data_IF_440118944335
#
_entry.id   IF_440118944335
#
_cell.length_a   1.000
_cell.length_b   1.000
_cell.length_c   1.000
_cell.angle_alpha   90.00
_cell.angle_beta   90.00
_cell.angle_gamma   90.00
#
_symmetry.space_group_name_H-M   'P 1'
#
loop_
_entity.id
_entity.type
_entity.pdbx_description
1 polymer ?
#
# COMPACT_ATOMS: atom_id res chain seq x y z
N UNK A 1 6.77 21.46 24.75
CA UNK A 1 6.29 20.98 23.19
C UNK A 1 6.31 19.26 23.40
N UNK A 2 4.99 18.59 23.11
CA UNK A 2 4.54 17.11 23.47
C UNK A 2 5.24 16.31 21.79
N UNK A 3 6.84 16.18 21.90
CA UNK A 3 7.50 15.87 20.31
C UNK A 3 6.54 13.94 20.40
N UNK A 4 6.56 13.46 21.20
CA UNK A 4 5.50 12.18 21.49
C UNK A 4 4.49 12.18 20.65
N UNK A 5 3.52 13.43 20.99
CA UNK A 5 2.18 13.44 20.44
C UNK A 5 2.30 13.56 18.81
N UNK A 6 3.43 14.68 18.10
CA UNK A 6 3.35 14.77 17.13
C UNK A 6 4.04 13.66 15.88
N UNK A 7 4.83 12.44 16.66
CA UNK A 7 5.21 11.35 16.00
C UNK A 7 3.79 10.37 16.22
N UNK A 8 3.26 10.59 17.38
CA UNK A 8 1.85 9.40 17.39
C UNK A 8 0.62 9.87 16.27
N UNK A 9 0.44 11.11 16.25
CA UNK A 9 -0.39 11.58 15.01
C UNK A 9 -0.26 11.45 13.97
N UNK A 10 0.94 10.60 13.16
CA UNK A 10 1.71 10.98 12.17
C UNK A 10 0.82 9.08 11.70
N UNK A 11 1.05 8.50 13.11
CA UNK A 11 0.96 6.77 12.80
C UNK A 11 1.79 6.55 12.18
N UNK A 12 3.21 5.97 12.83
CA UNK A 12 4.41 6.05 11.97
C UNK A 12 4.42 4.59 11.17
N UNK A 13 4.00 3.74 11.83
CA UNK A 13 4.03 2.10 11.60
C UNK A 13 3.08 2.14 10.19
N UNK A 14 2.11 2.92 9.70
CA UNK A 14 1.07 2.92 8.50
C UNK A 14 2.11 3.63 7.21
N UNK A 15 3.13 4.79 7.63
CA UNK A 15 3.45 5.53 7.03
C UNK A 15 4.67 4.79 6.84
N UNK A 16 5.46 3.88 7.03
CA UNK A 16 6.20 3.20 7.15
C UNK A 16 6.21 2.04 6.05
N UNK A 17 4.93 1.27 6.52
CA UNK A 17 4.82 0.17 5.48
C UNK A 17 3.80 0.86 3.86
N UNK A 18 4.09 2.32 3.99
CA UNK A 18 3.62 2.36 2.62
C UNK A 18 4.85 2.94 1.83
N UNK A 19 5.60 3.71 2.65
CA UNK A 19 6.97 3.60 2.15
C UNK A 19 7.52 2.16 1.48
N UNK A 20 7.40 1.09 2.20
CA UNK A 20 8.04 -0.18 1.85
C UNK A 20 7.39 -0.68 0.82
N UNK A 21 5.78 -0.30 0.15
CA UNK A 21 5.39 -0.37 -1.20
C UNK A 21 6.44 0.04 -2.10
N UNK A 22 6.93 1.13 -2.00
CA UNK A 22 6.93 1.90 -2.89
C UNK A 22 8.72 1.54 -3.10
N UNK A 23 9.48 0.89 -2.53
CA UNK A 23 10.63 0.27 -2.44
C UNK A 23 10.85 -1.26 -3.53
N UNK A 24 9.47 -1.83 -2.63
CA UNK A 24 9.04 -2.95 -3.70
C UNK A 24 9.14 -2.52 -4.77
N UNK A 25 8.44 -2.18 -5.24
CA UNK A 25 7.88 -1.42 -6.51
C UNK A 25 9.53 -1.11 -7.47
N UNK A 26 9.81 0.23 -6.70
CA UNK A 26 10.97 0.36 -7.70
C UNK A 26 12.29 -1.13 -7.70
N UNK A 27 12.10 -1.81 -6.79
CA UNK A 27 13.08 -3.31 -7.04
C UNK A 27 12.41 -4.34 -8.19
N UNK A 28 11.13 -4.05 -8.18
CA UNK A 28 10.83 -4.70 -9.43
C UNK A 28 10.94 -4.34 -10.42
N UNK A 29 10.74 -3.08 -10.55
CA UNK A 29 11.23 -2.44 -12.21
C UNK A 29 12.55 -2.13 -12.30
N UNK A 30 13.51 -2.03 -11.14
CA UNK A 30 14.55 -1.69 -11.70
C UNK A 30 14.83 -3.55 -11.92
N UNK A 31 14.66 -4.30 -11.24
CA UNK A 31 15.19 -6.23 -12.32
C UNK A 31 14.69 -6.20 -13.19
N UNK A 32 13.43 -5.92 -13.51
CA UNK A 32 12.80 -6.29 -14.78
C UNK A 32 13.66 -5.43 -15.81
N UNK A 33 13.87 -3.90 -15.90
CA UNK A 33 14.64 -3.15 -16.75
C UNK A 33 16.33 -3.90 -16.90
N UNK A 34 16.91 -4.14 -15.92
CA UNK A 34 18.54 -4.65 -15.93
C UNK A 34 18.23 -5.46 -16.50
N UNK A 35 17.61 -6.49 -16.09
CA UNK A 35 17.91 -8.11 -17.18
C UNK A 35 17.31 -8.06 -18.88
N UNK A 36 16.37 -7.24 -18.87
CA UNK A 36 15.97 -7.41 -20.24
C UNK A 36 16.92 -6.23 -21.07
N UNK A 37 17.39 -5.21 -20.37
CA UNK A 37 18.23 -4.30 -20.91
C UNK A 37 19.52 -4.95 -21.60
N UNK A 38 20.44 -5.31 -20.53
CA UNK A 38 21.23 -6.66 -20.32
C UNK A 38 21.29 -7.52 -21.41
N UNK A 39 20.19 -8.41 -21.55
CA UNK A 39 19.92 -9.30 -23.03
C UNK A 39 20.19 -8.44 -24.20
N UNK A 40 19.64 -6.91 -24.24
CA UNK A 40 19.56 -6.69 -25.45
C UNK A 40 20.75 -5.92 -25.80
N UNK A 41 21.37 -5.17 -25.19
CA UNK A 41 21.95 -4.01 -24.74
C UNK A 41 23.19 -4.05 -23.71
N UNK A 42 24.15 -5.03 -24.16
CA UNK A 42 25.35 -5.33 -22.89
C UNK A 42 25.84 -3.89 -22.15
N UNK A 43 25.82 -2.59 -22.25
CA UNK A 43 26.75 -1.53 -22.02
C UNK A 43 25.36 -0.87 -21.17
N UNK A 44 24.13 -1.19 -20.54
CA UNK A 44 23.63 -0.72 -19.27
C UNK A 44 24.21 -1.14 -18.29
N UNK A 45 24.41 -0.07 -17.35
CA UNK A 45 25.00 -0.80 -16.03
C UNK A 45 23.72 -0.95 -15.87
N UNK A 46 24.60 -2.09 -14.11
CA UNK A 46 22.91 -2.86 -13.40
C UNK A 46 22.25 -2.32 -12.22
N UNK A 47 22.92 -0.75 -12.26
CA UNK A 47 22.16 -0.06 -10.93
C UNK A 47 21.96 1.78 -12.28
N UNK A 48 21.03 1.85 -12.52
CA UNK A 48 21.31 3.19 -12.59
C UNK A 48 22.18 4.20 -10.98
N UNK A 49 22.95 5.72 -11.89
CA UNK A 49 23.35 5.55 -10.59
C UNK A 49 22.86 6.05 -9.51
N UNK A 50 21.82 6.72 -9.87
CA UNK A 50 20.39 7.03 -8.85
C UNK A 50 19.49 6.23 -7.96
N UNK A 51 20.10 4.59 -8.52
CA UNK A 51 19.00 3.75 -7.92
C UNK A 51 18.72 4.22 -6.38
N UNK A 52 19.94 4.19 -6.32
CA UNK A 52 19.85 4.47 -4.11
C UNK A 52 18.93 5.51 -3.37
N UNK A 53 19.43 6.83 -4.26
CA UNK A 53 18.91 8.33 -3.59
C UNK A 53 17.48 7.98 -4.54
N UNK A 54 16.97 7.63 -5.32
CA UNK A 54 15.60 7.51 -5.81
C UNK A 54 14.92 6.31 -4.92
N UNK A 55 15.05 5.16 -4.53
CA UNK A 55 14.52 4.39 -3.60
C UNK A 55 14.19 5.16 -2.39
N UNK A 56 15.76 5.78 -1.96
CA UNK A 56 15.89 6.42 -0.51
C UNK A 56 14.46 7.65 -0.52
N UNK A 57 14.74 8.38 -1.37
CA UNK A 57 13.84 9.72 -1.35
C UNK A 57 12.46 9.42 -1.94
N UNK A 58 12.43 8.46 -2.69
CA UNK A 58 10.69 8.11 -2.85
C UNK A 58 10.18 7.42 -1.57
N UNK A 59 10.34 6.55 -0.65
CA UNK A 59 10.07 6.29 0.41
C UNK A 59 9.73 7.40 1.51
N UNK A 60 10.80 8.40 1.09
CA UNK A 60 10.07 9.33 2.14
C UNK A 60 9.31 10.46 1.51
N UNK A 61 8.96 10.31 -0.21
CA UNK A 61 7.81 11.51 -0.42
C UNK A 61 6.52 10.57 -0.01
N UNK A 62 6.77 9.18 -0.25
CA UNK A 62 5.51 8.55 -0.09
C UNK A 62 4.98 8.49 0.91
N UNK A 63 6.36 8.51 2.79
CA UNK A 63 6.03 8.64 4.39
C UNK A 63 5.24 10.11 4.31
N UNK A 64 5.80 10.80 3.84
CA UNK A 64 5.44 12.67 4.32
C UNK A 64 3.99 12.92 3.79
N UNK A 65 3.89 12.62 2.74
CA UNK A 65 2.57 12.48 1.82
C UNK A 65 1.18 11.83 3.00
N UNK A 66 1.97 10.56 2.51
CA UNK A 66 0.39 9.65 4.09
C UNK A 66 0.69 10.50 5.52
N UNK A 67 1.70 10.65 6.27
CA UNK A 67 1.61 11.33 7.57
C UNK A 67 1.21 12.66 7.39
N UNK A 68 1.08 13.41 6.50
CA UNK A 68 0.14 14.40 6.50
C UNK A 68 -1.18 13.78 6.23
N UNK A 69 -1.80 12.85 5.48
CA UNK A 69 -3.00 12.47 5.63
C UNK A 69 -3.60 12.29 6.61
N UNK A 70 -2.66 11.74 7.61
CA UNK A 70 -2.98 11.05 9.09
C UNK A 70 -3.22 11.99 9.83
N UNK A 71 -2.37 13.26 9.60
CA UNK A 71 -2.76 14.58 10.87
C UNK A 71 -4.02 15.24 10.21
N UNK A 72 -3.93 15.18 9.13
CA UNK A 72 -5.48 16.20 8.57
C UNK A 72 -6.66 15.58 9.02
N UNK A 73 -6.59 13.88 8.82
CA UNK A 73 -7.61 13.28 9.01
C UNK A 73 -8.29 13.23 10.29
N UNK A 74 -7.23 13.03 11.66
CA UNK A 74 -7.85 13.31 12.74
C UNK A 74 -8.02 14.74 13.30
N UNK A 75 -7.90 15.80 12.39
CA UNK A 75 -8.46 17.14 12.70
C UNK A 75 -9.62 17.29 12.24
N UNK A 76 -10.26 16.28 11.12
CA UNK A 76 -11.37 16.42 10.91
C UNK A 76 -12.48 15.84 11.41
N UNK A 77 -11.88 14.95 12.87
CA UNK A 77 -12.58 13.52 13.02
C UNK A 77 -12.09 14.19 14.29
N UNK A 78 -11.50 14.61 14.79
CA UNK A 78 -12.02 15.51 15.95
C UNK A 78 -12.88 15.50 17.27
N UNK A 79 -14.12 16.10 16.87
CA UNK A 79 -15.27 15.83 17.86
C UNK A 79 -15.93 14.39 17.44
N UNK A 80 -15.89 13.65 16.71
CA UNK A 80 -15.85 12.21 16.97
C UNK A 80 -14.93 11.40 17.67
N UNK A 81 -13.70 11.45 17.23
CA UNK A 81 -12.39 10.65 18.13
C UNK A 81 -12.41 11.64 19.91
N UNK A 82 -12.82 12.49 19.93
CA UNK A 82 -13.20 12.30 21.46
C UNK A 82 -14.02 12.00 22.02
N UNK A 83 -15.32 11.17 21.37
CA UNK A 83 -16.12 10.48 22.08
C UNK A 83 -15.66 8.65 21.67
N UNK A 84 -14.82 8.39 20.52
CA UNK A 84 -14.37 6.86 20.52
C UNK A 84 -13.04 6.87 20.11
N UNK A 85 -12.73 8.16 20.66
CA UNK A 85 -11.02 7.69 20.68
C UNK A 85 -10.11 9.19 21.49
N UNK A 86 -10.81 8.79 23.21
CA UNK A 86 -10.09 10.22 24.18
C UNK A 86 -8.48 9.86 24.06
N UNK A 87 -7.71 9.04 23.52
CA UNK A 87 -6.52 8.77 23.86
C UNK A 87 -5.34 9.74 22.71
N UNK A 88 -6.42 9.84 21.80
CA UNK A 88 -5.65 9.93 20.09
C UNK A 88 -5.27 11.87 20.83
N UNK A 89 -3.65 12.01 20.06
CA UNK A 89 -3.37 13.47 20.43
C UNK A 89 -4.26 14.76 20.57
N UNK A 90 -4.43 14.73 19.33
CA UNK A 90 -5.80 16.24 19.45
C UNK A 90 -6.88 15.98 20.22
N UNK A 91 -7.61 15.16 20.87
CA UNK A 91 -8.77 14.44 21.75
C UNK A 91 -7.98 14.92 23.02
N UNK A 92 -7.53 14.48 23.66
CA UNK A 92 -6.27 14.90 24.79
C UNK A 92 -5.96 15.84 25.06
N UNK A 93 -5.78 16.65 23.65
CA UNK A 93 -5.42 18.42 24.13
C UNK A 93 -3.59 18.30 24.25
N UNK A 94 -2.70 17.04 23.30
CA UNK A 94 -1.67 17.29 23.35
C UNK A 94 -1.47 18.46 22.46
N UNK A 95 -1.91 18.00 21.89
CA UNK A 95 -1.42 19.19 20.38
C UNK A 95 -3.07 19.94 19.95
N UNK A 96 -2.94 21.38 19.77
CA UNK A 96 -3.62 22.08 19.51
C UNK A 96 -4.25 21.81 17.92
N UNK A 97 -5.29 22.34 17.40
CA UNK A 97 -5.67 22.07 15.90
C UNK A 97 -4.83 23.19 14.79
N UNK A 98 -4.74 24.15 15.68
CA UNK A 98 -3.56 25.01 14.66
C UNK A 98 -2.27 24.68 14.48
N UNK A 99 -1.29 23.73 15.54
CA UNK A 99 -0.29 23.09 15.66
C UNK A 99 -0.65 21.97 14.83
N UNK A 100 -1.37 21.13 14.76
CA UNK A 100 -1.98 20.14 13.99
C UNK A 100 -1.51 20.93 12.14
N UNK A 101 -2.17 21.59 11.85
CA UNK A 101 -2.47 22.22 10.31
C UNK A 101 -0.86 22.70 10.31
N UNK A 102 -0.14 23.53 10.60
CA UNK A 102 1.07 23.99 10.63
C UNK A 102 1.91 22.67 10.36
N UNK A 103 1.77 21.44 10.97
CA UNK A 103 2.18 20.14 10.73
C UNK A 103 1.92 19.41 9.34
N UNK A 104 0.88 19.33 9.29
CA UNK A 104 0.61 19.15 8.12
C UNK A 104 1.04 19.59 7.15
N UNK A 105 1.11 21.06 6.83
CA UNK A 105 1.36 21.81 6.02
C UNK A 105 3.54 21.01 5.45
N UNK A 106 3.67 21.75 7.15
CA UNK A 106 5.64 21.31 7.09
C UNK A 106 5.73 19.72 6.43
N UNK A 107 4.75 18.52 6.70
CA UNK A 107 4.63 17.02 6.42
C UNK A 107 4.32 17.49 4.43
N UNK A 108 3.79 18.30 4.18
CA UNK A 108 3.74 18.08 2.39
C UNK A 108 4.58 19.20 2.16
N UNK A 109 5.00 19.86 2.71
CA UNK A 109 5.69 20.85 2.02
C UNK A 109 7.09 19.87 1.80
N UNK A 110 7.55 19.05 2.80
CA UNK A 110 9.22 18.30 2.98
C UNK A 110 8.61 17.11 1.75
N UNK A 111 7.16 16.38 1.87
CA UNK A 111 7.13 15.69 0.64
C UNK A 111 7.17 15.79 -0.60
N UNK A 112 6.27 17.33 -0.76
CA UNK A 112 6.34 17.32 -2.06
C UNK A 112 7.49 18.06 -2.89
N UNK A 113 8.66 18.58 -2.14
CA UNK A 113 9.95 19.22 -2.01
C UNK A 113 10.57 17.64 -2.60
N UNK A 114 10.79 16.73 -1.76
CA UNK A 114 11.29 15.44 -2.06
C UNK A 114 10.96 15.13 -3.21
N UNK A 115 9.66 14.95 -3.47
CA UNK A 115 9.08 14.33 -5.13
C UNK A 115 9.76 15.35 -6.19
N UNK A 116 9.91 16.70 -6.24
CA UNK A 116 10.51 17.69 -7.27
C UNK A 116 11.44 17.44 -7.27
N UNK A 117 12.67 16.43 -6.55
CA UNK A 117 13.99 16.60 -6.47
C UNK A 117 14.31 15.14 -6.97
N UNK A 118 12.93 14.52 -7.52
CA UNK A 118 12.86 13.58 -8.42
C UNK A 118 12.91 13.19 -9.67
N UNK A 119 11.46 13.86 -10.23
CA UNK A 119 10.76 14.24 -11.00
C UNK A 119 9.87 15.28 -11.27
N UNK A 120 9.76 16.14 -12.33
CA UNK A 120 8.84 17.09 -12.47
C UNK A 120 7.27 16.09 -12.18
N UNK A 121 7.27 14.91 -12.72
CA UNK A 121 6.08 13.72 -12.90
C UNK A 121 5.67 13.04 -11.13
N UNK A 122 7.24 12.79 -10.59
CA UNK A 122 6.86 12.57 -8.97
C UNK A 122 5.81 14.00 -8.13
N UNK A 123 6.89 15.01 -8.61
CA UNK A 123 6.19 16.22 -8.18
C UNK A 123 4.85 16.24 -8.15
N UNK A 124 4.15 16.84 -9.33
CA UNK A 124 2.56 16.54 -9.87
C UNK A 124 1.80 15.55 -9.09
N UNK A 125 2.08 14.45 -9.17
CA UNK A 125 1.83 13.30 -8.56
C UNK A 125 1.87 13.25 -6.66
N UNK A 126 2.57 13.87 -6.33
CA UNK A 126 2.54 14.29 -4.55
C UNK A 126 1.63 15.60 -4.49
N UNK A 127 1.48 16.17 -5.14
CA UNK A 127 0.50 17.35 -5.73
C UNK A 127 -1.12 16.70 -5.35
N UNK A 128 -1.13 15.78 -6.30
CA UNK A 128 -2.70 15.24 -6.68
C UNK A 128 -2.73 14.23 -4.93
N UNK A 129 -1.70 13.92 -4.86
CA UNK A 129 -2.38 12.67 -4.09
C UNK A 129 -2.38 13.70 -2.34
N UNK A 130 -2.02 14.78 -2.08
CA UNK A 130 -2.20 15.22 -0.95
C UNK A 130 -3.34 16.37 -1.30
N UNK A 131 -3.82 16.88 -2.59
CA UNK A 131 -5.25 17.13 -2.70
C UNK A 131 -6.00 16.39 -2.35
N UNK A 132 -5.70 14.79 -3.08
CA UNK A 132 -6.61 13.69 -2.50
C UNK A 132 -6.97 13.36 -0.99
N UNK A 133 -6.02 13.58 -0.62
CA UNK A 133 -5.91 13.35 0.96
C UNK A 133 -6.75 14.47 1.75
N UNK A 134 -6.75 15.65 1.03
CA UNK A 134 -7.43 16.67 1.86
C UNK A 134 -8.97 16.64 1.53
N UNK A 135 -9.31 16.03 0.36
CA UNK A 135 -10.93 16.04 0.02
C UNK A 135 -10.82 14.64 0.44
N UNK A 136 -10.69 13.47 0.95
CA UNK A 136 -10.81 12.58 1.44
C UNK A 136 -11.27 12.86 2.70
N UNK A 137 -10.67 13.60 3.81
CA UNK A 137 -10.52 13.79 5.11
C UNK A 137 -12.16 14.78 5.25
N UNK A 138 -11.71 15.71 4.07
CA UNK A 138 -13.37 16.71 4.68
C UNK A 138 -14.51 16.13 4.05
N UNK A 139 -14.57 15.33 2.51
CA UNK A 139 -16.25 15.03 1.77
C UNK A 139 -16.19 13.81 1.69
N UNK A 140 -15.00 12.76 1.06
CA UNK A 140 -15.29 11.40 0.62
C UNK A 140 -15.34 10.43 1.37
N UNK A 141 -14.37 10.61 2.74
CA UNK A 141 -14.99 9.65 3.71
C UNK A 141 -16.19 9.60 4.32
N UNK A 142 -17.54 10.20 4.49
CA UNK A 142 -18.42 9.55 4.83
C UNK A 142 -19.05 8.86 3.70
N UNK A 143 -18.56 9.13 2.27
CA UNK A 143 -19.51 8.23 1.34
C UNK A 143 -19.71 6.69 0.99
N UNK A 144 -18.93 5.86 2.04
CA UNK A 144 -18.88 4.66 2.25
C UNK A 144 -18.31 4.09 1.36
N UNK A 145 -18.21 2.87 0.41
CA UNK A 145 -17.50 2.47 -0.60
C UNK A 145 -16.32 3.38 -1.53
N UNK A 146 -17.21 4.80 -1.78
CA UNK A 146 -15.84 5.51 -2.16
C UNK A 146 -14.49 6.02 -1.50
N UNK A 147 -15.12 5.93 0.13
CA UNK A 147 -14.36 6.52 1.35
C UNK A 147 -13.15 5.62 1.41
N UNK A 148 -13.62 3.80 1.41
CA UNK A 148 -12.34 2.57 0.93
C UNK A 148 -11.98 2.64 -0.01
N UNK A 149 -12.62 2.72 -1.22
CA UNK A 149 -11.74 3.20 -2.53
C UNK A 149 -10.95 3.64 -2.22
N UNK A 150 -10.89 5.12 -2.13
CA UNK A 150 -9.97 5.95 -1.97
C UNK A 150 -9.04 5.71 -1.11
N UNK A 151 -9.56 4.77 0.32
CA UNK A 151 -8.38 4.39 0.91
C UNK A 151 -7.30 3.39 0.82
N UNK A 152 -7.67 2.73 0.20
CA UNK A 152 -7.24 1.60 -0.56
C UNK A 152 -6.69 1.58 -1.67
N UNK A 153 -6.68 2.59 -2.48
CA UNK A 153 -6.35 2.99 -3.94
C UNK A 153 -4.97 3.74 -3.44
N UNK A 154 -5.29 4.74 -1.89
CA UNK A 154 -3.96 5.04 -1.93
C UNK A 154 -2.76 4.81 -1.45
N UNK A 155 -3.08 3.85 -0.59
CA UNK A 155 -1.92 2.71 -0.07
C UNK A 155 -1.31 2.00 -0.85
N UNK A 156 -2.01 1.43 -2.04
CA UNK A 156 -1.66 0.24 -3.03
C UNK A 156 -0.76 1.02 -3.86
N UNK A 157 -1.26 2.42 -4.71
CA UNK A 157 -0.69 3.17 -5.16
C UNK A 157 0.81 3.35 -5.40
N UNK A 158 1.46 2.84 -4.07
CA UNK A 158 3.02 3.46 -3.82
C UNK A 158 3.61 1.93 -4.42
N UNK A 159 2.74 1.14 -5.06
CA UNK A 159 3.87 0.24 -6.22
C UNK A 159 3.25 0.77 -7.26
N UNK A 160 2.55 1.38 -8.17
CA UNK A 160 2.22 2.25 -9.25
C UNK A 160 3.43 3.29 -9.20
N UNK A 161 3.41 4.13 -8.31
CA UNK A 161 4.43 5.67 -7.96
C UNK A 161 6.16 4.48 -7.95
N UNK A 162 6.81 4.06 -7.36
CA UNK A 162 7.73 3.31 -7.16
C UNK A 162 8.21 2.74 -8.40
N UNK A 163 7.17 1.97 -9.01
CA UNK A 163 7.89 1.74 -10.35
C UNK A 163 7.69 2.59 -11.48
N UNK A 164 6.46 3.79 -11.64
CA UNK A 164 6.69 5.01 -12.11
C UNK A 164 7.70 5.20 -12.86
N UNK A 165 8.20 6.21 -11.20
CA UNK A 165 9.28 6.67 -11.44
C UNK A 165 10.65 6.33 -11.51
N UNK A 166 10.71 5.06 -11.57
CA UNK A 166 12.10 4.08 -12.01
C UNK A 166 12.16 4.11 -13.36
N UNK A 167 10.93 3.37 -14.18
CA UNK A 167 10.74 3.66 -15.16
C UNK A 167 10.77 4.67 -16.02
N UNK A 168 10.30 6.27 -15.64
CA UNK A 168 10.84 7.49 -16.11
C UNK A 168 12.23 7.62 -16.33
N UNK A 169 12.89 7.40 -15.35
CA UNK A 169 14.30 7.33 -15.01
C UNK A 169 15.09 6.75 -15.44
N UNK A 170 14.23 5.74 -16.36
CA UNK A 170 14.94 4.77 -17.32
C UNK A 170 14.47 5.10 -19.00
N UNK A 171 13.75 5.95 -19.11
CA UNK A 171 13.30 6.79 -20.20
C UNK A 171 12.21 5.95 -20.56
N UNK A 172 11.61 4.98 -20.24
CA UNK A 172 10.46 4.71 -20.19
C UNK A 172 8.73 5.24 -19.83
N UNK A 173 7.82 4.56 -20.48
CA UNK A 173 6.72 5.46 -20.15
C UNK A 173 5.60 4.79 -18.89
N UNK A 174 5.80 3.08 -19.32
CA UNK A 174 5.18 2.47 -18.82
C UNK A 174 5.56 1.38 -17.62
N UNK A 175 4.60 0.64 -16.80
CA UNK A 175 4.88 0.18 -15.93
C UNK A 175 5.01 -1.29 -15.72
N UNK A 176 5.77 -2.00 -15.12
CA UNK A 176 6.13 -4.19 -15.65
C UNK A 176 5.08 -4.08 -15.53
N UNK A 177 4.17 -5.38 -15.75
CA UNK A 177 2.90 -6.07 -15.46
C UNK A 177 2.52 -6.68 -14.11
N UNK A 178 4.09 -6.93 -13.41
CA UNK A 178 4.24 -7.86 -12.36
C UNK A 178 3.65 -6.38 -11.48
N UNK A 179 4.44 -4.99 -11.81
CA UNK A 179 3.35 -4.21 -10.70
C UNK A 179 2.26 -3.83 -10.74
N UNK A 180 1.89 -3.97 -11.68
CA UNK A 180 -0.26 -4.17 -11.83
C UNK A 180 -0.75 -5.05 -10.93
N UNK A 181 0.11 -6.42 -11.09
CA UNK A 181 -0.43 -7.60 -9.94
C UNK A 181 -0.35 -7.41 -8.86
N UNK A 182 1.01 -6.67 -8.23
CA UNK A 182 0.97 -6.29 -6.68
C UNK A 182 0.46 -4.80 -6.44
N UNK A 183 0.23 -4.13 -7.23
CA UNK A 183 -1.35 -2.98 -6.93
C UNK A 183 -2.36 -3.50 -6.76
N UNK A 184 -3.15 -4.66 -7.94
CA UNK A 184 -4.44 -5.25 -7.71
C UNK A 184 -4.49 -5.94 -6.28
N UNK A 185 -3.58 -7.03 -6.29
CA UNK A 185 -3.41 -7.62 -4.54
C UNK A 185 -3.61 -6.71 -3.69
N UNK A 186 -2.61 -5.88 -3.23
CA UNK A 186 -3.03 -4.85 -2.11
C UNK A 186 -4.18 -4.11 -2.30
N UNK A 187 -4.67 -3.69 -3.50
CA UNK A 187 -5.94 -2.68 -3.50
C UNK A 187 -7.05 -3.60 -3.01
N UNK A 188 -6.73 -4.66 -3.44
CA UNK A 188 -7.87 -5.70 -3.40
C UNK A 188 -8.40 -6.32 -2.16
N UNK A 189 -7.58 -6.71 -1.67
CA UNK A 189 -7.34 -6.94 -0.18
C UNK A 189 -7.31 -6.39 1.10
N UNK A 190 -6.94 -4.84 0.76
CA UNK A 190 -7.46 -3.42 1.31
C UNK A 190 -8.46 -3.32 1.38
N UNK A 191 -8.94 -2.94 0.12
CA UNK A 191 -10.77 -3.00 -0.13
C UNK A 191 -11.47 -3.79 0.13
N UNK A 192 -11.46 -5.01 0.29
CA UNK A 192 -12.14 -6.45 1.62
C UNK A 192 -12.19 -6.02 2.86
N UNK A 193 -11.11 -5.42 3.47
CA UNK A 193 -10.08 -5.75 4.76
C UNK A 193 -11.14 -3.97 5.01
N UNK A 194 -11.34 -3.23 4.29
CA UNK A 194 -12.04 -2.28 4.69
C UNK A 194 -13.53 -2.14 5.20
N UNK A 195 -14.07 -2.98 3.98
CA UNK A 195 -15.46 -3.67 3.86
C UNK A 195 -15.81 -4.32 5.23
N UNK A 196 -15.04 -5.17 5.16
CA UNK A 196 -15.26 -6.10 6.52
C UNK A 196 -15.31 -5.06 7.66
N UNK A 197 -14.21 -4.26 8.16
CA UNK A 197 -13.73 -3.29 8.45
C UNK A 197 -15.37 -2.73 9.41
N UNK A 198 -16.11 -2.15 7.99
CA UNK A 198 -17.23 -1.37 8.09
C UNK A 198 -18.72 -2.27 8.91
N UNK A 199 -18.15 -3.67 9.03
CA UNK A 199 -19.15 -5.19 9.57
C UNK A 199 -18.90 -4.63 11.13
N UNK A 200 -17.35 -4.69 11.44
CA UNK A 200 -17.37 -4.60 13.05
C UNK A 200 -17.69 -3.11 13.51
N UNK A 201 -17.45 -2.25 12.56
CA UNK A 201 -17.71 -0.49 12.84
C UNK A 201 -18.84 -0.09 13.33
N UNK A 202 -20.20 -0.51 12.81
CA UNK A 202 -21.64 -0.26 12.49
C UNK A 202 -21.93 1.03 13.26
N UNK A 203 -22.36 0.56 14.85
CA UNK A 203 -22.18 0.91 15.72
C UNK A 203 -22.13 2.88 15.76
N UNK A 204 -20.24 2.41 15.43
CA UNK A 204 -19.71 4.18 15.59
C UNK A 204 -20.22 4.83 14.05
N UNK A 205 -20.36 3.79 13.32
CA UNK A 205 -20.48 4.47 11.40
C UNK A 205 -22.06 5.30 11.77
N UNK A 206 -22.92 4.88 12.51
CA UNK A 206 -24.06 5.40 12.65
C UNK A 206 -24.08 6.82 13.14
N UNK A 207 -23.20 6.71 14.31
CA UNK A 207 -22.88 8.32 15.15
C UNK A 207 -22.84 9.51 14.41
N UNK A 208 -21.55 8.52 12.99
CA UNK A 208 -21.10 9.66 11.42
C UNK A 208 -22.11 9.76 10.63
N UNK A 209 -23.10 9.43 10.36
CA UNK A 209 -23.68 9.27 9.43
C UNK A 209 -23.10 8.55 7.97
N UNK A 210 -22.02 7.58 8.18
CA UNK A 210 -21.27 6.93 7.18
C UNK A 210 -22.01 6.05 6.60
N UNK A 211 -21.97 5.85 5.26
CA UNK A 211 -23.44 5.03 3.98
C UNK A 211 -22.32 4.08 4.04
N UNK A 212 -21.93 3.04 4.95
CA UNK A 212 -21.22 2.15 4.82
C UNK A 212 -21.81 0.83 4.13
N UNK A 213 -21.39 -0.08 3.49
CA UNK A 213 -22.08 -1.03 2.67
C UNK A 213 -22.77 -1.94 3.43
N UNK A 214 -22.56 -2.53 4.98
CA UNK A 214 -22.97 -3.04 6.07
C UNK A 214 -24.24 -2.40 7.02
N UNK A 215 -24.06 -1.06 6.41
CA UNK A 215 -25.65 -0.54 7.07
C UNK A 215 -26.47 0.22 6.18
N UNK A 216 -26.25 -0.10 4.81
CA UNK A 216 -26.98 0.21 3.13
C UNK A 216 -27.79 -1.08 2.87
N UNK A 217 -26.75 -2.11 2.91
CA UNK A 217 -26.55 -3.41 1.98
C UNK A 217 -27.26 -4.87 3.01
N UNK A 218 -26.43 -3.99 4.24
CA UNK A 218 -26.97 -5.43 4.96
C UNK A 218 -25.26 -5.89 5.38
N UNK A 219 -25.28 -6.76 6.81
CA UNK A 219 -24.39 -7.51 7.16
C UNK A 219 -23.06 -8.46 5.70
N UNK A 220 -24.57 -9.36 5.10
CA UNK A 220 -24.65 -10.49 4.06
C UNK A 220 -24.07 -10.07 3.12
N UNK A 221 -24.36 -8.70 2.41
CA UNK A 221 -23.91 -8.41 1.17
C UNK A 221 -22.62 -7.84 1.45
N UNK A 222 -22.28 -7.33 2.64
CA UNK A 222 -20.94 -6.30 3.24
C UNK A 222 -20.20 -7.46 2.97
N UNK A 223 -20.55 -9.14 4.00
CA UNK A 223 -19.27 -10.03 3.91
C UNK A 223 -19.07 -10.44 2.86
N UNK A 224 -19.88 -10.42 1.83
CA UNK A 224 -19.78 -11.32 0.34
C UNK A 224 -19.13 -10.83 -0.52
N UNK A 225 -19.13 -9.79 0.28
CA UNK A 225 -18.25 -8.16 -1.22
C UNK A 225 -17.01 -8.36 -0.77
N UNK A 226 -16.68 -8.01 0.45
CA UNK A 226 -15.36 -8.47 1.58
C UNK A 226 -14.78 -9.54 1.15
N UNK A 227 -15.57 -10.85 0.84
CA UNK A 227 -14.98 -11.95 0.36
C UNK A 227 -14.05 -11.77 -0.82
N UNK A 228 -14.98 -11.59 -1.59
CA UNK A 228 -15.19 -11.40 -3.43
C UNK A 228 -13.34 -10.70 -3.66
N UNK A 229 -13.38 -9.35 -2.90
CA UNK A 229 -12.62 -8.68 -3.20
C UNK A 229 -10.96 -9.39 -2.18
N UNK A 230 -11.02 -10.43 -1.42
CA UNK A 230 -10.13 -10.82 -1.17
C UNK A 230 -9.65 -11.93 -1.88
N UNK A 231 -11.08 -13.09 -2.47
CA UNK A 231 -10.15 -14.20 -3.30
C UNK A 231 -9.65 -13.16 -4.72
N UNK A 232 -10.46 -11.53 -5.68
CA UNK A 232 -9.56 -11.17 -6.48
C UNK A 232 -8.19 -10.66 -6.24
N UNK A 233 -7.62 -10.75 -5.03
CA UNK A 233 -7.01 -10.39 -4.43
C UNK A 233 -5.64 -11.65 -4.22
N UNK A 234 -6.09 -12.81 -4.04
CA UNK A 234 -6.17 -13.93 -3.80
C UNK A 234 -5.43 -14.39 -5.32
N UNK A 235 -5.86 -14.47 -6.61
CA UNK A 235 -6.11 -14.88 -7.62
C UNK A 235 -4.68 -13.65 -8.57
N UNK A 236 -4.91 -12.75 -8.16
CA UNK A 236 -4.06 -11.75 -8.79
C UNK A 236 -2.38 -11.91 -8.12
N UNK A 237 -2.35 -12.66 -6.77
CA UNK A 237 -1.21 -12.73 -5.45
C UNK A 237 -0.89 -14.12 -6.32
N UNK A 238 -1.17 -14.78 -6.97
CA UNK A 238 -1.27 -16.43 -7.35
C UNK A 238 -0.96 -16.30 -8.87
N UNK A 239 -1.36 -14.67 -9.60
CA UNK A 239 -0.73 -14.65 -11.07
C UNK A 239 0.16 -14.28 -10.91
N UNK A 240 0.76 -13.36 -10.15
CA UNK A 240 2.54 -13.06 -9.97
C UNK A 240 3.32 -14.12 -9.86
N UNK A 241 3.24 -14.95 -8.80
CA UNK A 241 3.96 -16.07 -8.99
C UNK A 241 3.90 -17.64 -10.35
N UNK A 242 2.32 -17.55 -11.14
CA UNK A 242 2.29 -18.71 -12.09
C UNK A 242 2.89 -17.95 -13.41
N UNK A 243 3.11 -16.17 -13.28
CA UNK A 243 3.67 -15.71 -14.10
C UNK A 243 5.05 -15.63 -14.47
N UNK A 244 5.68 -15.47 -13.22
CA UNK A 244 7.24 -15.41 -13.11
C UNK A 244 7.58 -17.07 -12.95
N UNK A 245 6.85 -17.84 -12.55
CA UNK A 245 7.37 -19.60 -12.66
C UNK A 245 7.21 -19.88 -14.16
N UNK A 246 5.93 -19.66 -15.06
CA UNK A 246 6.14 -20.19 -16.48
C UNK A 246 6.51 -19.31 -17.21
N UNK A 247 7.45 -18.01 -16.79
CA UNK A 247 8.36 -16.92 -18.20
C UNK A 247 9.19 -17.69 -18.23
N UNK A 248 9.38 -17.56 -19.60
CA UNK A 248 10.66 -18.21 -20.91
C UNK A 248 11.87 -18.06 -19.70
N UNK A 249 12.95 -19.27 -19.92
CA UNK A 249 13.77 -19.11 -19.31
C UNK A 249 14.84 -17.93 -19.87
N UNK A 250 14.57 -17.55 -20.98
CA UNK A 250 15.56 -16.12 -21.83
C UNK A 250 14.81 -14.99 -20.94
N UNK A 251 14.03 -14.93 -19.84
CA UNK A 251 12.43 -13.84 -19.93
C UNK A 251 13.66 -13.65 -17.95
N UNK A 252 13.79 -12.39 -17.48
CA UNK A 252 13.75 -12.49 -16.16
C UNK A 252 12.91 -12.84 -14.96
N UNK A 253 13.53 -13.73 -14.01
CA UNK A 253 12.48 -14.16 -13.12
C UNK A 253 12.52 -12.80 -12.19
N UNK A 254 11.75 -12.11 -11.75
CA UNK A 254 11.13 -11.30 -11.06
C UNK A 254 10.93 -11.50 -9.40
N UNK A 255 10.60 -12.73 -9.26
CA UNK A 255 10.10 -13.22 -7.79
C UNK A 255 11.19 -15.25 -7.39
N UNK A 256 11.55 -14.07 -6.65
CA UNK A 256 13.16 -14.90 -6.09
C UNK A 256 12.45 -16.00 -4.71
N UNK A 257 13.02 -16.81 -4.21
CA UNK A 257 13.03 -17.67 -3.42
C UNK A 257 12.33 -17.52 -1.72
N UNK A 258 12.52 -15.83 -1.65
CA UNK A 258 11.47 -15.68 -0.21
C UNK A 258 10.62 -14.99 -0.64
N UNK A 259 9.97 -15.06 -1.90
CA UNK A 259 8.54 -14.82 -2.02
C UNK A 259 7.85 -16.03 -1.41
N UNK A 260 7.98 -17.19 -1.65
CA UNK A 260 7.18 -18.45 -1.53
C UNK A 260 6.53 -18.62 -0.29
N UNK A 261 7.45 -18.61 0.91
CA UNK A 261 6.74 -18.44 1.99
C UNK A 261 5.99 -17.62 3.05
N UNK A 262 6.54 -16.19 2.26
CA UNK A 262 5.63 -15.17 2.81
C UNK A 262 4.40 -15.10 1.53
N UNK A 263 4.50 -15.79 0.33
CA UNK A 263 2.96 -16.15 -0.88
C UNK A 263 2.03 -17.15 0.33
N UNK A 264 2.52 -18.00 0.53
CA UNK A 264 1.86 -18.81 1.29
C UNK A 264 0.96 -18.35 2.48
N UNK A 265 1.93 -18.05 3.56
CA UNK A 265 1.47 -17.48 4.69
C UNK A 265 0.07 -16.31 4.59
N UNK A 266 0.25 -15.11 3.63
CA UNK A 266 -0.49 -14.21 2.94
C UNK A 266 -1.77 -14.83 2.96
N UNK A 267 -1.45 -15.81 1.41
CA UNK A 267 -3.10 -16.50 1.27
C UNK A 267 -3.31 -17.10 2.45
N UNK A 268 -3.01 -18.18 2.79
CA UNK A 268 -3.68 -18.55 4.03
C UNK A 268 -4.40 -17.72 5.25
N UNK A 269 -3.78 -16.08 5.55
CA UNK A 269 -4.40 -15.76 6.50
C UNK A 269 -5.82 -14.74 5.63
N UNK A 270 -5.80 -14.36 4.15
CA UNK A 270 -6.64 -13.59 3.41
C UNK A 270 -7.62 -14.75 3.22
N UNK A 271 -7.11 -16.32 2.98
CA UNK A 271 -8.22 -17.03 3.19
C UNK A 271 -9.34 -17.41 4.17
N UNK A 272 -8.47 -17.49 5.18
CA UNK A 272 -9.14 -17.64 6.44
C UNK A 272 -9.75 -16.76 7.06
N UNK A 273 -9.44 -15.01 6.53
CA UNK A 273 -10.61 -14.34 6.74
C UNK A 273 -11.92 -14.34 5.95
N UNK A 274 -11.99 -14.95 4.32
CA UNK A 274 -13.12 -14.72 3.55
C UNK A 274 -13.86 -16.06 4.13
N UNK A 275 -13.08 -17.02 4.52
CA UNK A 275 -13.99 -18.01 5.13
C UNK A 275 -14.77 -18.02 6.08
N UNK A 276 -14.33 -17.10 7.00
CA UNK A 276 -14.53 -17.10 8.46
C UNK A 276 -16.16 -15.83 8.27
N UNK A 277 -15.80 -14.17 7.54
CA UNK A 277 -16.78 -13.78 7.40
C UNK A 277 -17.84 -14.09 6.84
N UNK A 278 -17.58 -15.73 5.72
CA UNK A 278 -18.62 -15.93 5.08
C UNK A 278 -19.61 -16.56 5.61
N UNK A 279 -19.05 -17.93 6.41
CA UNK A 279 -19.65 -18.40 7.81
C UNK A 279 -20.44 -17.39 8.53
N UNK A 280 -19.66 -16.41 9.84
CA UNK A 280 -20.42 -16.15 10.46
C UNK A 280 -20.50 -14.53 10.50
N UNK A 281 -21.03 -13.79 9.10
CA UNK A 281 -21.37 -12.68 8.76
C UNK A 281 -22.15 -11.87 9.80
N UNK A 282 -23.18 -12.65 10.60
CA UNK A 282 -23.59 -11.43 11.58
C UNK A 282 -22.77 -11.26 13.04
N UNK A 283 -21.98 -12.38 13.12
CA UNK A 283 -20.49 -12.20 14.70
C UNK A 283 -19.82 -10.79 13.82
N UNK A 284 -20.14 -9.44 14.83
CA UNK A 284 -18.98 -8.37 14.77
C UNK A 284 -17.63 -8.99 15.58
N UNK A 285 -17.26 -10.36 16.82
CA UNK A 285 -16.01 -11.05 16.87
C UNK A 285 -15.61 -11.50 15.31
N UNK A 286 -16.39 -12.49 14.19
CA UNK A 286 -15.59 -12.38 13.37
C UNK A 286 -15.09 -11.31 12.35
N UNK A 287 -16.18 -10.36 12.17
CA UNK A 287 -15.52 -9.20 11.56
C UNK A 287 -14.39 -8.94 11.99
N UNK A 288 -14.26 -8.52 12.82
CA UNK A 288 -12.70 -7.73 13.81
C UNK A 288 -11.78 -9.08 13.55
N UNK A 289 -12.08 -10.31 13.68
CA UNK A 289 -11.28 -11.69 13.59
C UNK A 289 -10.71 -11.69 12.29
N UNK A 290 -11.59 -11.52 10.82
CA UNK A 290 -11.86 -11.33 9.54
C UNK A 290 -10.54 -10.43 8.96
N UNK A 291 -11.04 -8.63 9.78
CA UNK A 291 -10.17 -7.96 9.68
C UNK A 291 -8.73 -8.07 10.21
N UNK A 292 -8.12 -8.33 11.44
CA UNK A 292 -6.74 -8.85 11.63
C UNK A 292 -6.39 -9.61 10.70
N UNK A 293 -6.98 -10.55 10.35
CA UNK A 293 -6.08 -11.70 9.36
C UNK A 293 -6.06 -11.01 7.80
N UNK A 294 -6.50 -10.05 7.20
CA UNK A 294 -6.80 -9.58 6.02
C UNK A 294 -5.30 -8.56 6.41
N UNK A 295 -5.25 -7.89 7.64
CA UNK A 295 -4.28 -6.98 7.94
C UNK A 295 -2.91 -7.60 7.85
N UNK A 296 -3.33 -9.09 8.73
CA UNK A 296 -1.50 -9.71 8.35
C UNK A 296 -1.34 -10.14 7.23
N UNK A 297 -2.28 -11.12 6.41
CA UNK A 297 -1.87 -11.04 5.05
C UNK A 297 -1.33 -10.44 3.63
N UNK A 298 -1.71 -9.05 4.25
CA UNK A 298 -1.48 -7.75 3.87
C UNK A 298 0.07 -7.70 4.07
N UNK A 299 0.13 -7.52 5.33
CA UNK A 299 1.63 -7.67 5.66
C UNK A 299 2.74 -8.90 5.21
N UNK A 300 2.19 -10.14 5.40
CA UNK A 300 2.94 -10.87 4.62
C UNK A 300 2.81 -10.75 2.87
N UNK A 301 2.15 -10.36 2.34
CA UNK A 301 1.89 -9.74 1.01
C UNK A 301 2.94 -8.79 0.74
N UNK A 302 3.15 -7.97 1.58
CA UNK A 302 3.80 -7.01 1.50
C UNK A 302 5.82 -7.49 1.76
N UNK A 303 6.23 -8.77 2.55
CA UNK A 303 6.97 -9.01 3.02
C UNK A 303 7.15 -9.78 1.75
N UNK A 304 6.62 -10.50 1.00
CA UNK A 304 6.84 -11.08 0.16
C UNK A 304 7.28 -10.52 -1.38
N UNK A 305 6.36 -9.12 -1.53
CA UNK A 305 6.45 -8.27 -2.38
C UNK A 305 8.36 -7.84 -2.38
N UNK A 306 8.71 -7.22 -1.56
CA UNK A 306 9.98 -6.45 -0.83
C UNK A 306 10.54 -7.52 -1.23
N UNK A 307 10.79 -8.40 -0.48
CA UNK A 307 12.07 -10.22 -0.52
C UNK A 307 11.77 -10.40 -1.51
N UNK A 308 10.82 -10.84 -2.57
CA UNK A 308 10.87 -11.29 -3.72
C UNK A 308 11.62 -10.73 -4.51
N UNK A 309 11.51 -9.59 -4.87
CA UNK A 309 12.66 -8.89 -6.24
C UNK A 309 13.93 -9.16 -6.13
N UNK A 310 14.32 -9.09 -4.53
CA UNK A 310 15.42 -9.24 -3.96
C UNK A 310 15.79 -10.37 -3.85
N UNK A 311 15.87 -11.25 -3.87
CA UNK A 311 16.13 -12.69 -4.01
C UNK A 311 16.98 -12.96 -5.42
N UNK A 312 15.41 -12.47 -6.46
CA UNK A 312 15.43 -12.57 -7.89
C UNK A 312 16.70 -12.20 -8.46
N UNK A 313 17.89 -11.41 -7.93
CA UNK A 313 18.53 -11.37 -8.63
C UNK A 313 20.17 -12.33 -8.33
N UNK A 314 19.84 -13.33 -7.15
CA UNK A 314 21.01 -13.91 -6.97
C UNK A 314 20.62 -15.16 -7.51
N UNK A 315 19.59 -15.83 -8.40
CA UNK A 315 19.24 -17.01 -9.03
C UNK A 315 19.17 -16.96 -9.95
N UNK A 316 19.47 -15.86 -10.94
CA UNK A 316 20.08 -15.29 -12.20
C UNK A 316 21.28 -15.70 -12.47
N UNK A 317 22.34 -15.68 -11.57
CA UNK A 317 23.78 -16.15 -12.31
C UNK A 317 23.54 -17.33 -12.55
N UNK A 318 23.95 -16.81 -14.40
CA UNK A 318 23.30 -17.69 -15.09
C UNK A 318 24.35 -19.57 -15.19
N UNK A 319 23.43 -20.29 -15.47
CA UNK A 319 24.28 -21.88 -15.50
C UNK A 319 25.47 -22.08 -16.30
N UNK A 320 25.19 -21.09 -17.40
CA UNK A 320 25.93 -21.19 -18.66
C UNK A 320 27.63 -20.62 -18.19
N UNK A 321 27.73 -19.75 -17.07
CA UNK A 321 28.77 -19.61 -16.74
C UNK A 321 29.78 -20.80 -15.84
N UNK A 322 29.22 -21.92 -15.65
CA UNK A 322 29.46 -22.94 -14.88
C UNK A 322 29.97 -23.58 -16.07
N UNK A 323 29.96 -23.59 -17.10
CA UNK A 323 30.25 -24.20 -18.59
C UNK A 323 31.66 -23.45 -19.30
N UNK A 324 32.01 -22.08 -18.50
CA UNK A 324 32.89 -21.29 -19.37
C UNK A 324 34.35 -21.33 -17.87
N UNK A 325 34.01 -22.39 -16.95
CA UNK A 325 35.03 -22.56 -15.54
C UNK A 325 35.13 -24.24 -15.70
#
# INVERSE_FOLDING_TARGET
MDLKAYIQITRPVNCFMGGLTVLSAVQVANVFYNLNLQFFWSKFPIFPQRFFEISFIAFFVYYFIAAAGMVINDIFDLEVDRINKPNRPLPRGALNVKQAWIYTVLLWGVGILLAFLISLASGILALIFSAVGLLYAAKVKVLGILGNFVVAFSFAFGYLYGSLITSLERGFWWIPTMTWLFFITAFMVLQGREIIKGMEDIEGDKLRDVKTIARVYGLKRAGILGAACNIIGIISFTLCWIIDMFSPWWAPKLLGFWFIPFYFLGVAAVALSSILILWKYESQKAAKTSSLFDKIGALFGLIAFLLGPFTATNITIPLYLWFWI
#
